data_IF_209267189435
#
_entry.id   IF_209267189435
#
_cell.length_a   1.000
_cell.length_b   1.000
_cell.length_c   1.000
_cell.angle_alpha   90.00
_cell.angle_beta   90.00
_cell.angle_gamma   90.00
#
_symmetry.space_group_name_H-M   'P 1'
#
loop_
_entity.id
_entity.type
_entity.pdbx_description
1 polymer ?
#
# COMPACT_ATOMS: atom_id res chain seq x y z
N UNK A 1 -26.29 -8.57 3.16
CA UNK A 1 -25.16 -8.93 2.95
C UNK A 1 -24.08 -7.96 3.85
N UNK A 2 -23.34 -8.86 4.69
CA UNK A 2 -22.00 -8.23 5.65
C UNK A 2 -20.85 -8.04 4.85
N UNK A 3 -20.71 -6.90 3.87
CA UNK A 3 -19.24 -6.61 3.00
C UNK A 3 -18.28 -6.81 4.04
N UNK A 4 -17.87 -7.92 4.34
CA UNK A 4 -16.25 -8.42 4.98
C UNK A 4 -15.54 -6.62 4.77
N UNK A 5 -15.57 -6.74 6.82
CA UNK A 5 -15.00 -5.28 6.70
C UNK A 5 -13.60 -5.71 6.50
N UNK A 6 -12.30 -5.44 5.46
CA UNK A 6 -11.39 -5.42 5.26
C UNK A 6 -10.64 -5.08 6.64
N UNK A 7 -9.69 -6.11 7.44
CA UNK A 7 -9.20 -6.13 8.48
C UNK A 7 -7.71 -5.51 7.59
N UNK A 8 -7.41 -4.04 8.13
CA UNK A 8 -5.91 -4.08 7.91
C UNK A 8 -4.87 -5.15 9.04
N UNK A 9 -3.48 -5.11 8.88
CA UNK A 9 -2.85 -6.03 9.16
C UNK A 9 -1.53 -5.14 10.03
N UNK A 10 -0.88 -5.28 10.90
CA UNK A 10 0.33 -4.50 11.14
C UNK A 10 1.50 -4.22 10.03
N UNK A 11 1.90 -2.96 9.60
CA UNK A 11 2.73 -3.10 8.91
C UNK A 11 2.03 -2.20 7.06
N UNK A 12 0.31 -2.32 7.33
CA UNK A 12 -0.39 -2.00 6.24
C UNK A 12 -0.18 -0.73 6.00
N UNK A 13 0.11 0.19 4.99
CA UNK A 13 -0.57 1.41 4.56
C UNK A 13 -1.62 1.82 4.17
N UNK A 14 -2.45 2.68 5.12
CA UNK A 14 -3.61 3.42 4.93
C UNK A 14 -3.70 4.76 4.71
N UNK A 15 -4.99 5.21 4.25
CA UNK A 15 -5.07 6.56 3.96
C UNK A 15 -5.98 7.04 4.97
N UNK A 16 -5.78 7.84 5.99
CA UNK A 16 -7.13 8.50 6.37
C UNK A 16 -8.23 9.43 5.71
N UNK A 17 -9.22 8.91 5.70
CA UNK A 17 -10.99 9.16 4.36
C UNK A 17 -12.05 10.19 5.15
N UNK A 18 -11.64 10.17 6.31
CA UNK A 18 -12.63 11.14 7.25
C UNK A 18 -11.86 12.14 7.42
N UNK A 19 -13.23 13.09 6.25
CA UNK A 19 -12.86 14.57 6.25
C UNK A 19 -12.87 15.89 7.20
N UNK A 20 -13.53 15.05 8.42
CA UNK A 20 -13.31 15.84 9.74
C UNK A 20 -12.03 15.56 10.53
N UNK A 21 -11.26 14.54 10.49
CA UNK A 21 -10.00 13.94 10.71
C UNK A 21 -8.97 14.93 10.42
N UNK A 22 -8.17 15.58 11.54
CA UNK A 22 -6.89 16.73 11.41
C UNK A 22 -5.81 16.37 10.40
N UNK A 23 -5.71 14.33 9.95
CA UNK A 23 -5.19 14.02 9.22
C UNK A 23 -5.99 13.24 7.69
N UNK A 24 -7.02 13.92 7.41
CA UNK A 24 -7.36 13.42 6.20
C UNK A 24 -6.48 13.71 5.14
N UNK A 25 -6.35 12.82 4.40
CA UNK A 25 -5.85 12.16 2.78
C UNK A 25 -4.21 11.77 3.86
N UNK A 26 -3.84 12.13 4.87
CA UNK A 26 -2.54 11.49 5.07
C UNK A 26 -2.77 9.83 5.04
N UNK A 27 -1.33 9.75 4.79
CA UNK A 27 -1.17 8.20 4.48
C UNK A 27 -0.02 7.82 5.98
N UNK A 28 -0.23 6.68 6.70
CA UNK A 28 0.35 5.94 7.93
C UNK A 28 0.48 4.59 7.85
N UNK A 29 1.58 4.09 8.28
CA UNK A 29 1.45 2.68 9.12
C UNK A 29 0.91 2.54 10.02
N UNK A 30 -0.11 1.03 9.92
CA UNK A 30 -0.88 0.35 10.78
C UNK A 30 0.25 -0.16 11.95
N UNK A 31 0.29 0.35 13.25
CA UNK A 31 1.45 -0.91 13.83
C UNK A 31 0.44 -1.48 15.00
N UNK A 32 -0.58 -1.43 15.12
CA UNK A 32 -1.59 -2.33 15.57
C UNK A 32 -3.35 -2.01 15.80
N UNK A 33 -3.37 -3.12 16.08
CA UNK A 33 -5.21 -3.21 16.29
C UNK A 33 -5.36 -3.14 17.77
N UNK A 34 -5.89 -2.60 18.57
CA UNK A 34 -6.32 -2.94 19.95
C UNK A 34 -7.75 -3.08 20.19
N UNK A 35 -8.46 -4.37 20.57
CA UNK A 35 -9.29 -5.06 20.16
C UNK A 35 -9.86 -4.61 21.45
N UNK A 36 -9.80 -3.97 22.22
CA UNK A 36 -10.92 -3.07 23.57
C UNK A 36 -11.30 -2.04 23.08
N UNK A 37 -10.75 -1.26 22.45
CA UNK A 37 -11.11 0.34 22.08
C UNK A 37 -11.53 0.29 21.06
N UNK A 38 -11.44 -1.42 20.00
CA UNK A 38 -11.63 -1.27 18.56
C UNK A 38 -10.93 -0.21 17.56
N UNK A 39 -9.60 0.29 17.78
CA UNK A 39 -9.60 1.29 16.93
C UNK A 39 -7.79 0.38 16.44
N UNK A 40 -7.47 1.01 15.50
CA UNK A 40 -5.80 1.08 15.11
C UNK A 40 -5.25 2.12 15.26
N UNK A 41 -4.24 1.55 15.74
CA UNK A 41 -2.80 2.58 16.26
C UNK A 41 -1.96 2.94 14.57
N UNK A 42 -2.03 4.27 14.59
CA UNK A 42 -1.13 4.52 13.45
C UNK A 42 -0.19 4.92 13.64
N UNK A 43 1.28 5.64 13.01
CA UNK A 43 2.31 5.96 12.60
C UNK A 43 2.02 6.88 11.16
N UNK A 44 2.26 7.77 11.31
CA UNK A 44 2.33 8.97 10.09
C UNK A 44 3.81 9.14 9.98
N UNK A 45 3.90 9.71 8.71
CA UNK A 45 5.44 9.74 8.05
C UNK A 45 6.07 11.30 8.81
N UNK A 46 5.56 11.76 9.54
CA UNK A 46 6.47 12.66 10.86
C UNK A 46 6.69 12.17 11.84
N UNK A 47 6.29 10.98 12.16
CA UNK A 47 6.39 9.81 13.78
C UNK A 47 5.38 10.21 14.60
N UNK A 48 4.69 11.12 14.03
CA UNK A 48 3.21 11.32 14.85
C UNK A 48 2.23 10.07 14.89
N UNK A 49 2.03 10.00 16.11
CA UNK A 49 0.91 8.61 16.25
C UNK A 49 -0.52 9.07 16.35
N UNK A 50 -1.36 8.22 16.31
CA UNK A 50 -2.85 8.70 16.28
C UNK A 50 -3.79 6.81 16.47
N UNK A 51 -4.71 7.06 17.09
CA UNK A 51 -5.43 5.99 17.30
C UNK A 51 -6.62 6.22 16.43
N UNK A 52 -7.16 5.36 15.23
CA UNK A 52 -8.57 5.66 14.58
C UNK A 52 -9.48 4.57 14.29
N UNK A 53 -10.45 4.76 13.74
CA UNK A 53 -11.41 3.70 13.75
C UNK A 53 -11.34 3.00 12.42
N UNK A 54 -11.84 1.78 11.72
CA UNK A 54 -11.63 1.04 10.66
C UNK A 54 -12.06 2.08 9.84
N UNK A 55 -13.62 2.63 9.53
CA UNK A 55 -14.50 3.32 8.95
C UNK A 55 -13.48 4.77 8.64
N UNK A 56 -12.50 4.89 9.05
CA UNK A 56 -12.09 6.41 8.82
C UNK A 56 -10.88 6.08 7.89
N UNK A 57 -10.19 4.60 7.78
CA UNK A 57 -9.54 4.17 6.70
C UNK A 57 -9.18 4.09 5.89
N UNK A 58 -8.83 4.02 4.59
CA UNK A 58 -9.14 3.24 3.20
C UNK A 58 -6.98 2.71 2.95
N UNK A 59 -7.22 1.59 2.33
CA UNK A 59 -5.78 1.12 1.65
C UNK A 59 -5.70 2.16 1.09
N UNK A 60 -4.38 2.67 1.23
CA UNK A 60 -3.54 4.05 0.96
C UNK A 60 -3.74 4.24 -1.03
N UNK A 61 -3.57 2.41 -1.58
CA UNK A 61 -3.04 2.49 -2.88
C UNK A 61 -4.51 1.69 -3.40
N UNK A 62 -5.50 2.41 -4.61
CA UNK A 62 -6.53 1.69 -4.88
C UNK A 62 -5.57 0.07 -5.42
N UNK A 63 -6.28 -0.39 -6.25
CA UNK A 63 -6.18 -1.71 -7.04
C UNK A 63 -5.39 -0.81 -8.01
N UNK A 64 -5.64 -0.09 -9.12
CA UNK A 64 -5.42 0.83 -10.52
C UNK A 64 -4.17 1.10 -10.44
N UNK A 65 -3.78 1.90 -8.90
CA UNK A 65 -2.83 2.47 -8.32
C UNK A 65 -1.48 1.60 -7.95
N UNK A 66 -1.67 0.33 -7.16
CA UNK A 66 -0.67 -0.41 -6.78
C UNK A 66 -0.75 -1.02 -8.15
N UNK A 67 -1.62 -1.90 -9.37
CA UNK A 67 -0.76 -2.45 -10.44
C UNK A 67 0.22 -1.21 -11.26
N UNK A 68 -0.38 -0.10 -10.99
CA UNK A 68 0.78 1.03 -11.72
C UNK A 68 2.07 0.90 -11.11
N UNK A 69 1.83 1.12 -9.88
CA UNK A 69 3.32 0.51 -9.16
C UNK A 69 4.01 -0.26 -9.64
N UNK A 70 3.77 -1.77 -9.28
CA UNK A 70 4.06 -2.56 -9.84
C UNK A 70 4.55 -2.62 -10.96
N UNK A 71 4.08 -2.31 -11.95
CA UNK A 71 4.70 -2.44 -13.52
C UNK A 71 5.31 -1.21 -13.44
N UNK A 72 5.89 -0.30 -12.48
CA UNK A 72 7.07 0.95 -12.83
C UNK A 72 7.97 0.42 -12.00
N UNK A 73 7.63 -0.35 -11.02
CA UNK A 73 8.80 -1.11 -10.40
C UNK A 73 9.88 -2.38 -11.02
N UNK A 74 8.83 -2.95 -11.92
CA UNK A 74 9.44 -3.80 -12.78
C UNK A 74 10.16 -3.20 -13.94
N UNK A 75 9.54 -2.43 -14.28
CA UNK A 75 10.66 -1.46 -15.24
C UNK A 75 11.85 -0.64 -15.10
N UNK A 76 11.43 -0.34 -13.61
CA UNK A 76 13.21 -0.36 -12.83
C UNK A 76 13.89 -1.50 -12.87
N UNK A 77 13.68 -2.71 -12.30
CA UNK A 77 14.42 -3.85 -12.47
C UNK A 77 14.81 -4.68 -13.83
N UNK A 78 13.73 -3.85 -14.78
CA UNK A 78 14.49 -4.13 -16.16
C UNK A 78 15.48 -3.67 -16.50
N UNK A 79 15.57 -2.15 -16.22
CA UNK A 79 16.70 -1.47 -16.49
C UNK A 79 17.94 -1.58 -15.66
N UNK A 80 17.50 -1.96 -14.67
CA UNK A 80 18.90 -2.30 -13.37
C UNK A 80 19.41 -3.86 -14.42
N UNK A 81 18.55 -4.53 -14.56
CA UNK A 81 19.02 -6.32 -14.94
C UNK A 81 20.00 -5.82 -16.38
N UNK A 82 19.29 -5.21 -17.50
CA UNK A 82 20.45 -4.55 -18.15
C UNK A 82 21.55 -3.82 -18.05
N UNK A 83 21.68 -3.19 -16.93
CA UNK A 83 22.90 -2.46 -16.53
C UNK A 83 23.90 -3.15 -15.61
N UNK A 84 23.51 -4.35 -15.36
CA UNK A 84 24.58 -5.49 -14.53
C UNK A 84 24.67 -6.48 -15.65
N UNK A 85 24.26 -6.61 -17.07
CA UNK A 85 24.40 -7.12 -17.81
C UNK A 85 24.37 -8.79 -17.65
N UNK A 86 22.87 -8.83 -16.97
CA UNK A 86 22.07 -10.14 -16.41
C UNK A 86 20.73 -10.29 -17.15
N UNK A 87 20.77 -11.24 -18.13
CA UNK A 87 19.84 -11.07 -19.66
C UNK A 87 19.16 -12.31 -19.11
N UNK A 88 19.50 -13.10 -18.01
CA UNK A 88 18.20 -13.92 -17.71
C UNK A 88 17.31 -13.21 -16.50
N UNK A 89 17.81 -12.86 -15.84
CA UNK A 89 16.93 -11.94 -15.04
C UNK A 89 15.82 -11.18 -15.59
N UNK A 90 16.68 -10.49 -16.68
CA UNK A 90 15.67 -9.63 -17.33
C UNK A 90 14.44 -10.12 -18.69
N UNK A 91 14.81 -11.79 -18.91
CA UNK A 91 13.94 -12.19 -19.97
C UNK A 91 12.82 -12.44 -19.12
N UNK A 92 12.80 -12.55 -17.37
CA UNK A 92 12.14 -13.10 -16.33
C UNK A 92 10.89 -11.99 -16.22
N UNK A 93 11.84 -10.74 -15.94
CA UNK A 93 11.05 -9.47 -15.37
C UNK A 93 10.14 -9.28 -17.05
N UNK A 94 10.70 -9.43 -17.92
CA UNK A 94 10.04 -8.74 -19.62
C UNK A 94 8.70 -9.72 -19.47
N UNK A 95 8.68 -11.12 -19.05
CA UNK A 95 7.92 -11.87 -19.25
C UNK A 95 6.46 -11.33 -18.32
N UNK A 96 7.09 -10.93 -16.99
CA UNK A 96 5.84 -10.53 -15.99
C UNK A 96 5.38 -9.55 -16.61
N UNK A 97 6.18 -8.50 -17.04
CA UNK A 97 5.76 -6.99 -17.77
C UNK A 97 4.11 -7.59 -19.17
N UNK A 98 4.59 -8.79 -19.75
CA UNK A 98 3.19 -8.57 -20.83
C UNK A 98 2.15 -9.20 -19.90
N UNK A 99 1.62 -9.65 -18.45
CA UNK A 99 0.82 -9.56 -17.88
C UNK A 99 0.18 -8.36 -17.72
N UNK A 100 0.95 -7.26 -17.70
CA UNK A 100 0.23 -5.68 -17.24
C UNK A 100 0.31 -4.84 -18.59
N UNK A 101 -0.37 -5.59 -19.73
CA UNK A 101 -0.49 -5.00 -21.33
C UNK A 101 -2.02 -5.40 -21.61
N UNK A 102 -3.06 -5.85 -20.58
CA UNK A 102 -4.50 -5.57 -20.69
C UNK A 102 -5.04 -4.17 -19.58
#
# INVERSE_FOLDING_TARGET
MMKTKVRFKKGDMVRVINPNNHFFNEVAEILLFDVFTNKYLLQFNNGYKSEMYHYDLAKYLTYREQRALQKAHLFQLADLALNVKDREWFDEIAKRLKDYKN
#
